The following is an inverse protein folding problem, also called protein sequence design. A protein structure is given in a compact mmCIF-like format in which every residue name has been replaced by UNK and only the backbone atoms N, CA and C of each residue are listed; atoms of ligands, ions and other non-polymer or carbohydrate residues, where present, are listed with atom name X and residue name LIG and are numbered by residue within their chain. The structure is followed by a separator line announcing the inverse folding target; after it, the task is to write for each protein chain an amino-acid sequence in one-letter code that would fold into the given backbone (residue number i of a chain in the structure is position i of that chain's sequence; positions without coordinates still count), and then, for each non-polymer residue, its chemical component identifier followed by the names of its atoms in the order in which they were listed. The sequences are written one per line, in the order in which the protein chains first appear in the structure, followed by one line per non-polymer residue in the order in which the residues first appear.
data_IF_865145976138
#
_entry.id   IF_865145976138
#
_cell.length_a   1.000
_cell.length_b   1.000
_cell.length_c   1.000
_cell.angle_alpha   90.00
_cell.angle_beta   90.00
_cell.angle_gamma   90.00
#
_symmetry.space_group_name_H-M   'P 1'
#
loop_
_entity.id
_entity.type
_entity.pdbx_description
1 polymer ?
#
# COMPACT_ATOMS: atom_id res chain seq x y z
N UNK A 1 5.94 1.78 19.66
CA UNK A 1 6.13 0.80 18.64
C UNK A 1 6.11 1.99 17.72
N UNK A 2 7.30 1.86 16.82
CA UNK A 2 7.19 2.43 15.67
C UNK A 2 6.91 1.64 14.43
N UNK A 3 6.20 1.81 13.77
CA UNK A 3 5.42 1.01 12.31
C UNK A 3 6.48 1.57 10.98
N UNK A 4 7.05 0.69 10.65
CA UNK A 4 8.16 1.12 9.23
C UNK A 4 7.35 0.51 8.16
N UNK A 5 7.32 1.44 7.59
CA UNK A 5 7.13 1.10 6.04
C UNK A 5 7.74 1.11 5.05
N UNK A 6 8.31 -0.56 4.17
CA UNK A 6 9.34 -0.47 3.22
C UNK A 6 8.78 -0.07 2.05
N UNK A 7 8.09 1.11 1.20
CA UNK A 7 7.95 1.66 0.28
C UNK A 7 8.83 2.59 -0.05
N UNK A 8 9.59 2.53 -1.31
CA UNK A 8 10.48 3.39 -1.71
C UNK A 8 9.73 4.66 -2.08
N UNK A 9 9.86 5.80 -2.02
CA UNK A 9 9.04 7.37 -1.97
C UNK A 9 9.92 7.47 -4.07
N UNK A 10 9.49 7.40 -4.85
CA UNK A 10 9.62 7.88 -5.97
C UNK A 10 10.35 9.10 -6.57
N UNK A 11 11.45 9.01 -5.98
CA UNK A 11 12.84 9.75 -6.42
C UNK A 11 13.05 8.89 -7.46
N UNK A 12 13.61 10.08 -8.43
CA UNK A 12 14.13 9.27 -9.94
C UNK A 12 15.45 8.23 -9.31
N UNK A 13 15.77 7.47 -9.21
CA UNK A 13 16.62 6.73 -8.94
C UNK A 13 17.72 6.17 -10.03
N UNK A 14 18.74 6.86 -10.53
CA UNK A 14 19.24 6.90 -11.78
C UNK A 14 19.80 4.87 -11.87
N UNK A 15 19.88 4.93 -13.06
CA UNK A 15 19.66 3.64 -13.85
C UNK A 15 20.54 2.86 -13.04
N UNK A 16 20.04 1.86 -12.70
CA UNK A 16 20.53 0.55 -11.43
C UNK A 16 20.65 -0.57 -13.27
N UNK A 17 21.73 -1.52 -13.36
CA UNK A 17 22.34 -2.23 -14.71
C UNK A 17 21.35 -3.09 -13.87
N UNK A 18 20.51 -3.49 -15.60
CA UNK A 18 19.50 -4.20 -16.16
C UNK A 18 20.49 -5.81 -15.77
N UNK A 19 20.34 -6.88 -15.54
CA UNK A 19 20.64 -8.06 -15.44
C UNK A 19 19.76 -9.00 -16.31
N UNK A 20 20.43 -9.91 -17.12
CA UNK A 20 19.59 -10.16 -18.31
C UNK A 20 18.68 -11.36 -17.35
N UNK A 21 17.24 -11.83 -17.62
CA UNK A 21 17.11 -13.08 -16.77
C UNK A 21 16.37 -13.85 -18.21
N UNK A 22 16.62 -14.90 -17.89
CA UNK A 22 16.64 -15.97 -19.35
C UNK A 22 14.69 -16.71 -18.77
N UNK A 23 13.92 -17.07 -19.64
CA UNK A 23 12.75 -17.82 -19.47
C UNK A 23 12.93 -19.60 -19.58
N UNK A 24 12.82 -20.04 -18.42
CA UNK A 24 12.38 -21.41 -18.60
C UNK A 24 12.47 -22.37 -17.61
N UNK A 25 10.60 -22.94 -16.99
CA UNK A 25 10.62 -24.22 -16.86
C UNK A 25 9.76 -23.96 -15.28
N UNK A 26 8.39 -24.66 -15.94
CA UNK A 26 7.37 -25.50 -14.38
C UNK A 26 7.16 -23.89 -12.96
N UNK A 27 7.25 -23.02 -13.72
CA UNK A 27 6.54 -21.74 -12.46
C UNK A 27 6.57 -20.86 -13.83
N UNK A 28 5.68 -21.08 -14.58
CA UNK A 28 5.18 -20.27 -15.70
C UNK A 28 5.20 -18.58 -15.59
N UNK A 29 6.31 -18.26 -16.55
CA UNK A 29 6.55 -16.99 -16.75
C UNK A 29 6.75 -15.62 -15.67
N UNK A 30 6.97 -15.99 -14.50
CA UNK A 30 7.22 -15.63 -13.75
C UNK A 30 8.31 -16.11 -12.62
N UNK A 31 9.73 -15.97 -12.83
CA UNK A 31 10.55 -17.10 -12.02
C UNK A 31 10.76 -16.24 -10.81
N UNK A 32 10.78 -17.84 -10.01
CA UNK A 32 11.26 -17.29 -8.38
C UNK A 32 9.83 -16.94 -7.79
N UNK A 33 8.48 -15.99 -7.76
CA UNK A 33 7.46 -15.64 -8.03
C UNK A 33 6.56 -16.51 -7.03
N UNK A 34 6.67 -17.80 -7.63
CA UNK A 34 5.55 -18.71 -7.31
C UNK A 34 4.34 -18.75 -5.95
N UNK A 35 5.26 -18.56 -4.63
CA UNK A 35 4.61 -18.35 -3.86
C UNK A 35 3.37 -17.15 -3.58
N UNK A 36 4.18 -15.89 -4.18
CA UNK A 36 3.36 -14.68 -4.21
C UNK A 36 2.21 -14.77 -5.24
N UNK A 37 2.19 -15.00 -5.90
CA UNK A 37 1.18 -15.29 -7.04
C UNK A 37 0.02 -16.39 -6.82
N UNK A 38 0.40 -17.00 -5.94
CA UNK A 38 -0.66 -18.39 -5.39
C UNK A 38 -1.16 -17.68 -4.29
N UNK A 39 -0.37 -16.87 -3.11
CA UNK A 39 -1.49 -15.85 -2.79
C UNK A 39 -2.19 -15.26 -2.85
N UNK A 40 -1.60 -14.42 -3.66
CA UNK A 40 -2.55 -13.06 -4.55
C UNK A 40 -3.83 -13.75 -4.80
N UNK A 41 -3.83 -15.15 -5.74
CA UNK A 41 -5.04 -16.00 -6.25
C UNK A 41 -5.67 -16.13 -5.26
N UNK A 42 -5.66 -16.09 -3.79
CA UNK A 42 -6.42 -16.63 -2.91
C UNK A 42 -7.80 -15.23 -2.36
N UNK A 43 -7.18 -14.52 -2.59
CA UNK A 43 -8.47 -12.99 -2.30
C UNK A 43 -8.53 -12.34 -3.66
N UNK A 44 -9.48 -11.97 -3.49
CA UNK A 44 -10.56 -10.90 -4.79
C UNK A 44 -9.61 -10.04 -4.72
N UNK A 45 -8.82 -8.88 -4.06
CA UNK A 45 -8.11 -7.78 -4.36
C UNK A 45 -7.06 -8.45 -4.90
N UNK A 46 -6.54 -9.50 -4.58
CA UNK A 46 -5.39 -10.02 -5.46
C UNK A 46 -5.24 -10.36 -6.23
N UNK A 47 -6.45 -10.80 -6.75
CA UNK A 47 -6.88 -11.45 -8.30
C UNK A 47 -6.88 -10.31 -8.47
N UNK A 48 -7.44 -9.23 -8.67
CA UNK A 48 -7.54 -7.72 -9.04
C UNK A 48 -6.23 -7.22 -9.42
N UNK A 49 -5.43 -7.20 -8.50
CA UNK A 49 -4.52 -6.28 -8.24
C UNK A 49 -3.21 -7.24 -9.77
N UNK A 50 -3.33 -8.31 -9.25
CA UNK A 50 -2.85 -9.75 -10.81
C UNK A 50 -3.36 -8.81 -12.29
N UNK A 51 -4.67 -9.30 -12.35
CA UNK A 51 -5.20 -8.57 -13.27
C UNK A 51 -4.95 -7.23 -13.95
N UNK A 52 -5.04 -6.06 -13.20
CA UNK A 52 -4.10 -5.20 -13.09
C UNK A 52 -3.12 -5.36 -13.58
N UNK A 53 -1.89 -5.42 -13.57
CA UNK A 53 -0.96 -6.05 -13.77
C UNK A 53 -0.81 -6.29 -15.51
N UNK A 54 -1.44 -7.67 -15.45
CA UNK A 54 -1.85 -8.02 -17.11
C UNK A 54 -2.24 -7.06 -18.01
N UNK A 55 -3.04 -6.90 -17.55
CA UNK A 55 -3.87 -6.08 -18.32
C UNK A 55 -3.13 -4.19 -18.57
N UNK A 56 -2.29 -3.90 -17.54
CA UNK A 56 -1.51 -2.93 -18.69
C UNK A 56 -0.07 -3.32 -18.98
N UNK A 57 0.23 -4.54 -18.93
CA UNK A 57 1.75 -4.78 -19.53
C UNK A 57 2.63 -4.33 -18.62
N UNK A 58 2.22 -4.56 -17.12
CA UNK A 58 3.47 -4.36 -16.46
C UNK A 58 4.75 -5.35 -15.65
N UNK A 59 5.50 -4.87 -15.95
CA UNK A 59 6.54 -6.54 -15.53
C UNK A 59 6.49 -6.49 -14.04
N UNK A 60 7.09 -7.69 -13.68
CA UNK A 60 7.29 -7.63 -11.89
C UNK A 60 8.69 -8.29 -11.96
N UNK A 61 9.49 -7.82 -11.12
CA UNK A 61 10.58 -8.40 -11.46
C UNK A 61 10.98 -8.32 -9.50
N UNK A 62 10.74 -10.03 -9.37
CA UNK A 62 11.69 -10.16 -8.45
C UNK A 62 12.99 -10.25 -7.58
N UNK A 63 13.43 -9.86 -6.96
CA UNK A 63 14.47 -9.52 -6.15
C UNK A 63 14.76 -9.77 -4.63
N UNK A 64 16.27 -10.18 -4.21
CA UNK A 64 16.75 -9.91 -2.62
C UNK A 64 16.83 -8.76 -2.27
N UNK A 65 16.51 -7.85 -1.53
CA UNK A 65 16.62 -7.06 -0.71
C UNK A 65 16.36 -5.27 -1.47
N UNK A 66 16.32 -4.27 -0.52
CA UNK A 66 15.73 -3.03 -1.25
C UNK A 66 14.26 -2.65 -0.86
N UNK A 67 13.62 -1.83 -1.12
CA UNK A 67 12.21 -1.54 -1.05
C UNK A 67 11.59 -2.28 -1.97
N UNK A 68 10.19 -2.35 -1.67
CA UNK A 68 9.29 -2.99 -2.99
C UNK A 68 9.15 -1.46 -3.64
N UNK A 69 8.57 -1.33 -4.71
CA UNK A 69 7.94 -0.12 -5.54
C UNK A 69 7.65 -0.39 -7.06
N UNK A 70 6.55 0.49 -7.40
CA UNK A 70 6.54 0.41 -9.09
C UNK A 70 7.42 1.62 -9.44
N UNK A 71 7.95 1.34 -10.73
CA UNK A 71 8.94 2.02 -11.50
C UNK A 71 7.81 2.48 -12.43
N UNK A 72 7.23 3.87 -12.88
CA UNK A 72 6.60 4.44 -14.01
C UNK A 72 7.32 4.25 -15.35
N UNK A 73 8.37 4.62 -15.27
CA UNK A 73 9.51 4.79 -16.20
C UNK A 73 9.85 3.75 -16.67
N UNK A 74 10.29 2.94 -16.24
CA UNK A 74 10.58 0.88 -16.42
C UNK A 74 9.31 0.28 -16.62
N UNK A 75 8.17 0.60 -16.17
CA UNK A 75 6.97 0.24 -16.34
C UNK A 75 6.64 -1.00 -15.75
N UNK A 76 7.60 -1.53 -14.64
CA UNK A 76 7.96 -2.61 -14.08
C UNK A 76 7.44 -2.38 -12.19
N UNK A 77 7.30 -3.20 -11.63
CA UNK A 77 7.04 -3.68 -10.11
C UNK A 77 8.37 -4.41 -9.67
N UNK A 78 9.23 -3.66 -8.88
CA UNK A 78 10.39 -4.64 -8.40
C UNK A 78 9.67 -4.77 -7.02
N UNK A 79 9.66 -6.16 -6.46
CA UNK A 79 9.43 -6.80 -5.28
C UNK A 79 10.27 -7.80 -4.67
N UNK A 80 10.86 -7.03 -3.12
CA UNK A 80 11.52 -7.38 -2.19
C UNK A 80 11.12 -8.98 -1.38
N UNK A 81 12.30 -10.08 -2.36
CA UNK A 81 12.29 -11.23 -1.52
C UNK A 81 12.42 -11.73 -0.17
N UNK A 82 12.46 -10.76 -0.15
CA UNK A 82 12.92 -11.36 1.63
C UNK A 82 11.89 -11.38 2.67
N UNK A 83 10.77 -10.41 2.24
CA UNK A 83 9.62 -11.26 2.89
C UNK A 83 8.69 -12.24 2.80
N UNK A 84 8.08 -12.98 3.48
CA UNK A 84 6.85 -14.00 3.44
C UNK A 84 6.08 -13.70 2.12
N UNK A 85 5.99 -14.58 1.10
CA UNK A 85 4.58 -14.55 0.25
C UNK A 85 3.43 -13.97 0.75
N UNK A 86 3.28 -14.18 1.74
CA UNK A 86 1.96 -13.26 2.71
C UNK A 86 2.11 -11.77 2.46
N UNK A 87 3.18 -11.60 3.28
CA UNK A 87 3.70 -10.10 3.19
C UNK A 87 4.06 -9.15 1.88
N UNK A 88 4.57 -10.15 1.20
CA UNK A 88 5.01 -9.61 -0.11
C UNK A 88 3.47 -9.78 -0.98
N UNK A 89 2.25 -10.38 -0.69
CA UNK A 89 0.94 -10.21 -1.37
C UNK A 89 0.34 -8.95 -1.09
N UNK A 90 0.54 -8.71 -0.06
CA UNK A 90 0.04 -7.27 0.81
C UNK A 90 0.55 -6.03 0.15
N UNK A 91 2.35 -6.31 0.12
CA UNK A 91 2.88 -5.35 -0.84
C UNK A 91 2.51 -5.13 -2.11
N UNK A 92 2.36 -6.12 -2.96
CA UNK A 92 1.97 -6.12 -4.40
C UNK A 92 0.57 -5.21 -4.16
N UNK A 93 -0.13 -5.60 -3.60
CA UNK A 93 -1.56 -5.11 -3.54
C UNK A 93 -1.36 -3.64 -3.64
N UNK A 94 -0.38 -2.90 -2.29
CA UNK A 94 -0.35 -1.77 -1.76
C UNK A 94 0.46 -0.52 -3.56
N UNK A 95 1.43 -1.57 -3.80
CA UNK A 95 2.33 -1.31 -5.17
C UNK A 95 1.19 -0.69 -6.34
N UNK A 96 0.29 -1.61 -6.43
CA UNK A 96 -1.09 -1.61 -7.41
C UNK A 96 -1.55 -0.10 -7.44
N UNK A 97 -1.63 -0.05 -5.87
CA UNK A 97 -2.85 1.27 -5.70
C UNK A 97 -1.53 2.43 -5.60
N UNK A 98 -0.74 2.07 -5.69
CA UNK A 98 0.58 3.76 -6.30
C UNK A 98 0.09 3.47 -7.87
N UNK A 99 0.12 2.32 -8.61
CA UNK A 99 0.24 2.72 -10.49
C UNK A 99 -1.12 2.87 -10.87
N UNK A 100 -2.31 2.72 -10.15
CA UNK A 100 -3.70 2.69 -10.07
C UNK A 100 -3.53 4.44 -10.35
N UNK A 101 -3.50 5.14 -8.86
CA UNK A 101 -3.82 6.47 -8.06
C UNK A 101 -2.34 7.21 -8.25
N UNK A 102 -1.62 7.15 -9.57
CA UNK A 102 -0.47 8.15 -9.35
C UNK A 102 -1.14 9.98 -9.84
N UNK A 103 -1.54 9.89 -9.50
CA UNK A 103 -2.51 11.56 -9.68
C UNK A 103 -1.88 12.48 -8.76
N UNK A 104 -1.22 12.04 -7.78
CA UNK A 104 -0.08 13.21 -7.29
C UNK A 104 1.16 13.62 -8.58
N UNK A 105 1.09 14.79 -9.46
CA UNK A 105 1.72 15.04 -10.21
C UNK A 105 2.66 16.33 -9.54
N UNK A 106 3.55 15.60 -8.60
CA UNK A 106 5.08 17.00 -8.13
C UNK A 106 4.65 18.08 -9.00
N UNK A 107 4.72 18.77 -10.38
CA UNK A 107 4.87 19.49 -11.04
C UNK A 107 4.03 20.09 -10.80
N UNK A 108 2.63 20.17 -10.92
CA UNK A 108 1.06 20.73 -11.26
C UNK A 108 0.62 21.24 -9.60
N UNK A 109 0.98 20.67 -8.52
CA UNK A 109 0.42 20.85 -7.47
C UNK A 109 1.59 21.55 -6.06
N UNK A 110 0.55 22.51 -5.49
CA UNK A 110 1.33 23.25 -4.80
C UNK A 110 1.55 21.88 -3.59
N UNK A 111 2.85 22.31 -2.29
CA UNK A 111 3.58 21.34 -1.64
C UNK A 111 2.51 21.05 -0.36
N UNK A 112 1.57 21.69 -0.32
CA UNK A 112 0.89 21.09 0.83
C UNK A 112 -0.37 20.23 0.19
N UNK A 113 -0.80 20.65 -0.61
CA UNK A 113 -1.31 19.56 -1.52
C UNK A 113 -1.07 18.34 -2.42
N UNK A 114 -0.03 18.35 -2.64
CA UNK A 114 1.21 17.50 -3.00
C UNK A 114 1.43 16.47 -1.99
N UNK A 115 1.54 17.11 -0.77
CA UNK A 115 2.06 16.27 0.58
C UNK A 115 0.57 15.68 0.98
N UNK A 116 -0.61 16.23 1.20
CA UNK A 116 -2.01 15.47 1.30
C UNK A 116 -2.35 14.46 0.39
N UNK A 117 -2.24 14.67 -0.99
CA UNK A 117 -2.48 13.84 -2.07
C UNK A 117 -1.88 12.46 -1.54
N UNK A 118 -0.08 12.50 -1.75
CA UNK A 118 0.40 11.38 -1.49
C UNK A 118 0.21 10.65 -0.39
N UNK A 119 -0.23 11.26 1.12
CA UNK A 119 -0.31 10.18 2.26
C UNK A 119 -1.90 9.86 1.70
N UNK A 120 -3.06 10.55 1.19
CA UNK A 120 -3.95 9.83 1.20
C UNK A 120 -3.94 9.16 -0.12
N UNK A 121 -3.49 8.37 -0.42
CA UNK A 121 -2.68 7.15 -1.49
C UNK A 121 -2.19 6.56 -0.87
N UNK A 122 -0.93 6.59 0.39
CA UNK A 122 -0.80 5.94 1.05
C UNK A 122 -1.69 4.70 2.02
N UNK A 123 -2.53 5.74 2.30
CA UNK A 123 -3.75 5.29 3.23
C UNK A 123 -4.30 4.76 2.74
N UNK A 124 -4.94 4.50 1.34
CA UNK A 124 -5.54 3.75 1.00
C UNK A 124 -5.12 2.54 -0.04
N UNK A 125 -3.85 2.50 -0.34
CA UNK A 125 -2.82 1.40 -0.36
C UNK A 125 -2.70 0.56 0.83
N UNK A 126 -2.39 0.94 1.63
CA UNK A 126 -2.12 0.47 3.16
C UNK A 126 -3.81 -0.27 3.55
N UNK A 127 -4.86 0.25 3.40
CA UNK A 127 -6.44 0.10 4.03
C UNK A 127 -6.58 -1.16 3.01
N UNK A 128 -6.25 -1.58 1.64
CA UNK A 128 -6.04 -2.23 0.44
C UNK A 128 -5.85 -3.43 1.13
N UNK A 129 -4.04 -2.87 1.53
CA UNK A 129 -2.79 -4.27 1.91
C UNK A 129 -3.85 -5.01 3.16
N UNK A 130 -4.27 -4.22 4.08
CA UNK A 130 -5.06 -4.91 5.32
C UNK A 130 -6.32 -5.64 4.80
N UNK A 131 -7.26 -5.38 3.82
CA UNK A 131 -8.04 -5.60 3.33
C UNK A 131 -7.64 -6.54 3.02
N UNK A 132 -6.83 -7.23 1.80
CA UNK A 132 -6.69 -8.59 1.41
C UNK A 132 -5.92 -9.62 2.45
N UNK A 133 -5.07 -8.86 3.32
CA UNK A 133 -4.27 -9.87 4.86
C UNK A 133 -5.74 -10.57 5.04
N UNK A 134 -6.72 -9.46 5.60
CA UNK A 134 -8.38 -9.95 6.27
C UNK A 134 -9.08 -11.04 5.30
N UNK A 135 -8.58 -11.12 3.82
CA UNK A 135 -9.30 -12.14 3.45
C UNK A 135 -8.72 -13.14 3.14
N UNK A 136 -6.84 -13.03 3.00
CA UNK A 136 -6.78 -14.25 3.32
C UNK A 136 -6.12 -15.16 4.89
N UNK A 137 -6.27 -14.45 5.59
CA UNK A 137 -6.69 -14.90 7.07
C UNK A 137 -8.10 -15.09 6.91
N UNK A 138 -8.60 -15.06 6.51
CA UNK A 138 -10.33 -15.57 6.81
C UNK A 138 -10.42 -17.17 5.37
N UNK A 139 -9.43 -16.83 4.56
CA UNK A 139 -9.96 -18.03 3.60
C UNK A 139 -8.62 -19.41 4.40
N UNK A 140 -7.79 -19.18 4.75
CA UNK A 140 -7.15 -19.93 5.90
C UNK A 140 -7.47 -20.07 7.25
N UNK A 141 -8.97 -19.82 7.53
CA UNK A 141 -9.34 -19.91 9.02
C UNK A 141 -9.38 -19.12 10.06
N UNK A 142 -8.84 -17.79 9.40
CA UNK A 142 -8.33 -16.74 10.97
C UNK A 142 -7.39 -16.51 11.44
N UNK A 143 -6.53 -17.59 11.00
CA UNK A 143 -4.62 -17.87 11.80
C UNK A 143 -3.91 -17.30 10.57
N UNK A 144 -2.90 -16.23 10.83
CA UNK A 144 -1.90 -15.52 10.13
C UNK A 144 -1.02 -14.34 10.63
N UNK A 145 -0.10 -13.48 10.51
CA UNK A 145 0.31 -12.88 11.15
C UNK A 145 -0.55 -11.20 10.65
N UNK A 146 -0.21 -10.43 11.49
CA UNK A 146 -0.96 -9.06 10.84
C UNK A 146 -0.02 -8.07 9.95
N UNK A 147 -0.77 -7.42 8.71
CA UNK A 147 0.02 -7.06 8.22
C UNK A 147 0.14 -5.50 8.92
N UNK A 148 1.28 -4.67 8.66
CA UNK A 148 1.28 -2.92 9.07
C UNK A 148 -0.37 -2.25 8.99
N UNK A 149 -0.52 -1.88 10.62
CA UNK A 149 -1.72 -1.58 11.01
C UNK A 149 -3.02 -2.27 11.11
N UNK A 150 -2.91 -3.24 10.62
CA UNK A 150 -4.12 -3.88 10.56
C UNK A 150 -5.28 -4.09 12.02
N UNK A 151 -4.21 -3.85 12.76
CA UNK A 151 -4.76 -4.34 14.65
C UNK A 151 -5.55 -3.16 15.03
N UNK A 152 -4.55 -2.00 14.57
CA UNK A 152 -5.45 -0.84 14.65
C UNK A 152 -6.25 -0.16 14.01
N UNK A 153 -6.43 -0.63 12.54
CA UNK A 153 -7.71 -1.00 11.36
C UNK A 153 -8.93 -1.62 12.36
N UNK A 154 -8.31 -2.63 12.71
CA UNK A 154 -9.71 -3.87 13.35
C UNK A 154 -10.11 -2.92 14.43
N UNK A 155 -8.97 -2.59 15.72
CA UNK A 155 -9.88 -2.36 16.77
C UNK A 155 -10.74 -0.91 16.69
N UNK A 156 -10.24 -0.09 16.04
CA UNK A 156 -10.71 1.10 15.30
C UNK A 156 -12.46 0.90 14.39
N UNK A 157 -12.63 0.16 13.52
CA UNK A 157 -13.67 -0.69 12.99
C UNK A 157 -14.32 -1.50 14.22
N UNK A 158 -14.20 -2.14 14.76
CA UNK A 158 -15.21 -3.28 15.75
C UNK A 158 -15.29 -2.27 16.82
N UNK A 159 -14.39 -0.72 17.07
CA UNK A 159 -15.16 0.13 18.28
C UNK A 159 -16.07 0.64 17.55
N UNK A 160 -15.87 1.31 16.23
CA UNK A 160 -17.15 2.24 15.72
C UNK A 160 -18.51 1.58 15.47
N UNK A 161 -18.42 0.14 15.20
CA UNK A 161 -20.20 -0.59 14.92
C UNK A 161 -20.37 -0.56 16.15
N UNK A 162 -19.43 -1.06 17.39
CA UNK A 162 -20.32 -1.21 18.58
C UNK A 162 -20.22 0.42 19.25
N UNK A 163 -20.12 1.06 19.15
CA UNK A 163 -20.54 2.46 19.36
C UNK A 163 -22.19 3.06 18.57
N UNK A 164 -22.06 2.71 17.14
CA UNK A 164 -23.15 2.93 16.11
C UNK A 164 -24.06 2.12 16.59
N UNK A 165 -23.99 0.57 17.29
CA UNK A 165 -25.05 -0.09 17.33
C UNK A 165 -25.68 0.37 18.77
N UNK A 166 -25.08 0.79 19.86
CA UNK A 166 -25.02 1.24 21.01
C UNK A 166 -26.08 2.31 21.01
N UNK A 167 -25.81 3.40 20.11
CA UNK A 167 -26.03 4.67 20.02
C UNK A 167 -28.16 4.46 19.49
N UNK A 168 -28.32 3.48 18.75
CA UNK A 168 -29.18 2.61 18.09
C UNK A 168 -30.12 2.60 18.85
N UNK A 169 -29.84 1.52 19.68
CA UNK A 169 -30.01 0.89 20.77
C UNK A 169 -30.76 2.04 22.10
N UNK A 170 -30.02 2.82 22.64
CA UNK A 170 -30.22 3.81 23.34
C UNK A 170 -31.72 4.91 22.64
N UNK A 171 -31.93 4.96 21.06
CA UNK A 171 -32.89 6.09 21.26
C UNK A 171 -34.11 4.68 20.24
N UNK A 172 -33.94 3.34 20.92
CA UNK A 172 -35.05 2.65 20.39
C UNK A 172 -35.21 2.27 18.85
N UNK A 173 -34.25 2.82 18.21
CA UNK A 173 -34.20 2.77 16.82
C UNK A 173 -33.73 1.15 16.30
N UNK A 174 -34.56 1.01 14.95
CA UNK A 174 -34.02 -0.76 14.21
C UNK A 174 -32.61 -0.96 14.98
N UNK A 175 -32.01 -2.40 14.61
CA UNK A 175 -30.86 -2.61 14.68
C UNK A 175 -30.12 -2.58 13.32
N UNK A 176 -28.85 -2.06 13.50
CA UNK A 176 -27.92 -1.45 11.97
C UNK A 176 -28.28 -2.58 11.59
N UNK A 177 -28.09 -2.58 10.41
CA UNK A 177 -27.96 -3.43 8.95
C UNK A 177 -26.44 -3.46 9.19
N UNK A 178 -25.74 -4.79 8.13
CA UNK A 178 -24.73 -4.90 8.44
C UNK A 178 -23.82 -4.49 7.39
N UNK A 179 -24.40 -3.77 6.20
CA UNK A 179 -23.77 -2.88 5.17
C UNK A 179 -23.41 -1.65 6.10
N UNK A 180 -24.58 -1.05 6.67
CA UNK A 180 -24.30 0.21 7.76
C UNK A 180 -23.27 -0.13 8.71
N UNK A 181 -23.20 -0.89 9.40
CA UNK A 181 -22.43 -1.26 10.05
C UNK A 181 -20.96 -1.50 9.60
N UNK A 182 -20.62 -2.18 8.36
CA UNK A 182 -19.70 -2.34 7.73
C UNK A 182 -19.48 -1.16 6.76
N UNK A 183 -19.74 -0.24 6.21
CA UNK A 183 -19.15 1.26 6.20
C UNK A 183 -18.88 2.61 7.28
N UNK A 184 -19.65 1.86 8.59
CA UNK A 184 -19.23 2.23 9.83
C UNK A 184 -17.49 2.31 9.68
N UNK A 185 -17.36 1.06 10.07
CA UNK A 185 -16.07 0.34 10.60
C UNK A 185 -15.15 0.87 9.36
N UNK A 186 -15.21 0.48 8.18
CA UNK A 186 -14.52 0.91 6.93
C UNK A 186 -13.73 2.42 7.25
N UNK A 187 -15.28 3.18 7.41
CA UNK A 187 -14.34 4.68 7.41
C UNK A 187 -13.85 5.00 8.71
N UNK A 188 -13.70 4.71 9.70
CA UNK A 188 -13.32 4.73 11.15
C UNK A 188 -11.85 3.93 10.97
N UNK A 189 -11.88 2.49 10.42
CA UNK A 189 -10.49 1.87 10.23
C UNK A 189 -9.66 2.76 9.27
N UNK A 190 -9.87 3.41 8.47
CA UNK A 190 -9.43 4.34 6.84
C UNK A 190 -8.89 5.55 7.94
N UNK A 191 -9.29 6.29 8.90
CA UNK A 191 -9.47 7.25 9.65
C UNK A 191 -8.26 6.86 10.40
N UNK A 192 -8.22 5.82 11.38
CA UNK A 192 -7.17 5.32 12.44
C UNK A 192 -5.87 4.91 11.36
N UNK A 193 -5.97 4.66 10.20
CA UNK A 193 -4.64 4.80 9.14
C UNK A 193 -3.79 6.18 8.94
N UNK A 194 -5.06 7.21 8.33
CA UNK A 194 -4.90 8.61 8.25
C UNK A 194 -4.28 9.21 9.13
N UNK A 195 -4.71 8.83 10.85
CA UNK A 195 -3.86 9.38 11.90
C UNK A 195 -2.70 9.00 11.81
N UNK A 196 -2.10 7.56 11.94
CA UNK A 196 -1.35 7.24 11.70
C UNK A 196 0.21 8.06 11.15
N UNK A 197 -0.48 7.56 9.29
CA UNK A 197 0.63 8.68 8.81
C UNK A 197 1.08 10.07 9.09
N UNK A 198 -0.47 10.98 9.72
CA UNK A 198 -0.24 12.47 9.73
C UNK A 198 0.44 12.55 11.12
N UNK A 199 0.55 11.38 12.11
CA UNK A 199 1.31 12.02 13.55
C UNK A 199 2.44 11.32 13.63
N UNK A 200 3.29 10.97 12.02
CA UNK A 200 4.31 10.48 12.32
C UNK A 200 4.40 8.84 13.00
N UNK A 201 3.12 8.11 13.47
CA UNK A 201 3.52 6.26 13.56
C UNK A 201 3.91 5.62 12.42
N UNK A 202 3.85 6.12 11.53
CA UNK A 202 4.12 5.37 10.18
C UNK A 202 5.34 6.46 9.81
N UNK A 203 6.63 5.62 9.65
CA UNK A 203 7.73 6.29 9.24
C UNK A 203 8.13 5.61 7.90
N UNK A 204 9.16 6.64 6.87
CA UNK A 204 9.77 5.43 5.94
C UNK A 204 10.65 4.61 6.65
N UNK A 205 11.05 3.40 6.40
CA UNK A 205 12.26 2.11 6.29
C UNK A 205 13.58 2.79 5.82
N UNK A 206 13.83 3.87 5.01
CA UNK A 206 15.20 4.33 4.27
C UNK A 206 15.68 5.37 5.17
N UNK A 207 15.12 6.30 6.07
CA UNK A 207 15.47 7.37 6.33
C UNK A 207 15.07 7.29 8.03
N UNK A 208 13.76 7.00 8.07
CA UNK A 208 13.28 7.08 9.28
C UNK A 208 12.38 8.58 9.28
N UNK A 209 12.29 9.11 8.33
CA UNK A 209 11.84 10.56 8.58
C UNK A 209 9.97 10.10 8.34
N UNK A 210 9.06 11.29 8.87
CA UNK A 210 7.85 11.39 8.30
C UNK A 210 6.92 11.16 7.27
N UNK A 211 6.19 10.41 6.68
CA UNK A 211 5.81 10.55 5.11
C UNK A 211 5.53 12.08 4.52
N UNK A 212 4.96 12.81 5.80
CA UNK A 212 5.06 14.53 4.97
C UNK A 212 5.88 14.74 5.00
N UNK A 213 7.45 14.66 6.33
CA UNK A 213 8.87 15.36 5.77
C UNK A 213 9.09 14.76 4.13
N UNK A 214 9.12 13.36 4.08
CA UNK A 214 9.47 13.13 2.94
C UNK A 214 8.68 13.23 1.69
N UNK A 215 7.59 13.37 0.95
CA UNK A 215 6.79 13.93 0.40
C UNK A 215 6.86 15.69 0.27
N UNK A 216 7.27 16.25 1.46
CA UNK A 216 7.35 17.99 1.68
C UNK A 216 9.46 18.03 1.01
N UNK A 217 9.86 16.78 0.93
CA UNK A 217 11.27 17.20 0.75
C UNK A 217 11.51 16.61 -0.97
N UNK A 218 11.13 15.43 -1.37
CA UNK A 218 10.61 15.63 -2.73
C UNK A 218 9.69 16.82 -3.58
N UNK A 219 9.12 17.52 -2.95
CA UNK A 219 7.95 18.74 -3.53
C UNK A 219 9.65 19.84 -3.79
N UNK A 220 10.40 19.87 -2.51
CA UNK A 220 11.15 21.30 -2.63
C UNK A 220 12.27 20.68 -3.68
N UNK A 221 13.30 19.53 -3.23
CA UNK A 221 13.86 19.45 -4.29
C UNK A 221 13.79 19.13 -6.01
N UNK A 222 12.26 18.95 -6.44
CA UNK A 222 12.01 19.04 -8.22
C UNK A 222 11.96 20.67 -8.22
N UNK A 223 11.10 21.22 -7.43
CA UNK A 223 11.21 22.67 -7.65
C UNK A 223 12.05 23.85 -7.19
N UNK A 224 12.98 23.45 -5.98
CA UNK A 224 14.34 24.15 -6.09
C UNK A 224 15.29 23.95 -7.01
N UNK A 225 15.31 22.95 -7.88
CA UNK A 225 15.74 22.98 -9.05
C UNK A 225 15.96 23.66 -10.30
N UNK A 226 14.37 24.66 -10.24
CA UNK A 226 14.42 24.97 -11.13
C UNK A 226 15.09 26.60 -11.85
N UNK A 227 15.42 26.83 -9.96
CA UNK A 227 16.28 28.02 -9.80
C UNK A 227 17.94 28.15 -9.73
N UNK A 228 18.95 26.97 -10.69
CA UNK A 228 20.06 26.87 -10.37
C UNK A 228 20.72 26.21 -11.81
N UNK A 229 21.03 26.67 -12.78
CA UNK A 229 21.32 26.85 -14.10
C UNK A 229 21.60 25.58 -14.73
N UNK A 230 22.24 24.16 -13.78
CA UNK A 230 22.78 23.23 -13.74
C UNK A 230 22.07 21.73 -12.93
N UNK A 231 20.96 21.53 -13.35
CA UNK A 231 20.81 20.10 -13.43
C UNK A 231 20.76 19.46 -14.54
#
# INVERSE_FOLDING_TARGET
MVAVLAVGVLGSFGPAAAAEHTRSGACGRFGSGCGTEAVLSETRLGRTALQWVEDNGVQVIYRAGGASYYDGDAHAFYIDTNQSPEERANTFVHEVNHAEHHDADIGDLGREEFVERSIDEEVEGTVEAIQNNRQLQRNRGGNGPDTLLQREYEDAYDDAVTKARRARSELGLPALDDETARRAGERAGRERVEQAFANGEVVSSLDGDTYAENYGEAWDDAHNCLLRIFC
#
